data_IF_866852927639
#
_entry.id   IF_866852927639
#
_cell.length_a   1.000
_cell.length_b   1.000
_cell.length_c   1.000
_cell.angle_alpha   90.00
_cell.angle_beta   90.00
_cell.angle_gamma   90.00
#
_symmetry.space_group_name_H-M   'P 1'
#
loop_
_entity.id
_entity.type
_entity.pdbx_description
1 polymer ?
#
# COMPACT_ATOMS: atom_id res chain seq x y z
N UNK A 1 -33.92 -10.89 45.91
CA UNK A 1 -34.62 -11.62 45.31
C UNK A 1 -33.80 -13.08 46.31
N UNK A 2 -34.49 -13.71 47.53
CA UNK A 2 -35.59 -14.75 47.45
C UNK A 2 -34.79 -15.94 46.84
N UNK A 3 -33.95 -16.83 46.70
CA UNK A 3 -34.60 -17.93 47.57
C UNK A 3 -34.12 -18.58 48.38
N UNK A 4 -34.46 -19.03 49.47
CA UNK A 4 -34.37 -20.28 50.55
C UNK A 4 -34.64 -21.49 49.80
N UNK A 5 -34.31 -22.85 49.95
CA UNK A 5 -34.99 -24.06 49.95
C UNK A 5 -34.47 -24.90 51.11
N UNK A 6 -34.72 -24.81 52.38
CA UNK A 6 -34.71 -25.85 53.27
C UNK A 6 -35.52 -26.95 52.94
N UNK A 7 -34.78 -28.22 52.87
CA UNK A 7 -35.48 -29.65 52.58
C UNK A 7 -34.76 -30.48 54.24
N UNK A 8 -35.03 -30.18 55.41
CA UNK A 8 -34.25 -31.24 56.52
C UNK A 8 -35.25 -32.59 56.13
N UNK A 9 -34.61 -33.86 56.74
CA UNK A 9 -35.79 -34.84 57.14
C UNK A 9 -34.52 -35.75 57.93
N UNK A 10 -35.17 -35.65 58.89
CA UNK A 10 -34.21 -36.03 60.71
C UNK A 10 -34.64 -37.58 59.84
N UNK A 11 -33.88 -38.45 60.28
CA UNK A 11 -34.23 -40.09 60.39
C UNK A 11 -33.30 -40.59 61.43
N UNK A 12 -33.59 -41.28 62.54
CA UNK A 12 -33.78 -41.28 64.19
C UNK A 12 -32.13 -42.39 63.62
N UNK A 13 -31.42 -42.67 65.35
CA UNK A 13 -30.37 -43.46 65.34
C UNK A 13 -30.92 -44.55 66.03
N UNK A 14 -29.59 -45.81 65.04
CA UNK A 14 -29.95 -46.49 66.64
C UNK A 14 -28.26 -47.61 65.55
N UNK A 15 -27.39 -48.09 66.38
CA UNK A 15 -26.25 -48.99 65.59
C UNK A 15 -24.68 -48.80 65.95
N UNK A 16 -24.96 -48.72 67.26
CA UNK A 16 -23.52 -48.31 67.80
C UNK A 16 -22.49 -50.21 67.04
N UNK A 17 -21.61 -49.16 66.77
CA UNK A 17 -20.07 -50.36 66.64
C UNK A 17 -19.01 -49.41 66.80
N UNK A 18 -18.81 -49.48 68.15
CA UNK A 18 -17.40 -49.22 68.65
C UNK A 18 -16.26 -49.80 67.93
N UNK A 19 -16.09 -49.57 66.21
CA UNK A 19 -14.69 -49.75 65.58
C UNK A 19 -13.41 -49.14 65.99
N UNK A 20 -12.42 -49.50 67.17
CA UNK A 20 -11.24 -48.91 67.39
C UNK A 20 -10.18 -49.09 66.01
N UNK A 21 -9.40 -47.95 65.69
CA UNK A 21 -8.48 -47.90 65.09
C UNK A 21 -8.33 -48.45 63.57
N UNK A 22 -8.27 -47.43 62.53
CA UNK A 22 -7.67 -47.38 61.63
C UNK A 22 -7.78 -45.99 61.02
N UNK A 23 -7.55 -44.84 61.60
CA UNK A 23 -7.27 -43.79 60.45
C UNK A 23 -6.32 -43.88 59.30
N UNK A 24 -6.77 -44.20 58.00
CA UNK A 24 -5.96 -44.56 57.51
C UNK A 24 -5.76 -42.57 57.13
N UNK A 25 -4.72 -42.62 57.74
CA UNK A 25 -3.85 -41.02 57.48
C UNK A 25 -3.64 -40.89 55.96
N UNK A 26 -4.32 -40.15 55.11
CA UNK A 26 -3.73 -39.75 53.83
C UNK A 26 -2.41 -40.16 53.59
N UNK A 27 -2.28 -40.89 52.75
CA UNK A 27 -0.77 -41.13 52.62
C UNK A 27 0.08 -40.03 52.25
N UNK A 28 0.48 -39.64 53.27
CA UNK A 28 1.10 -38.16 52.96
C UNK A 28 2.31 -37.86 52.00
N UNK A 29 3.09 -39.38 51.40
CA UNK A 29 3.70 -39.55 50.66
C UNK A 29 2.95 -39.47 49.29
N UNK A 30 1.71 -40.09 49.09
CA UNK A 30 1.19 -39.88 48.17
C UNK A 30 0.83 -38.18 48.16
N UNK A 31 0.25 -37.67 48.90
CA UNK A 31 0.05 -36.38 48.81
C UNK A 31 1.48 -34.84 48.54
N UNK A 32 2.67 -35.63 48.79
CA UNK A 32 3.99 -35.39 48.53
C UNK A 32 4.50 -35.59 47.00
N UNK A 33 3.93 -36.63 46.45
CA UNK A 33 3.86 -36.90 45.09
C UNK A 33 3.38 -36.23 44.07
N UNK A 34 1.82 -36.11 44.73
CA UNK A 34 0.67 -35.27 43.67
C UNK A 34 1.18 -33.95 43.62
N UNK A 35 2.37 -33.01 44.81
CA UNK A 35 2.39 -32.01 44.59
C UNK A 35 4.01 -31.56 43.72
N UNK A 36 4.48 -32.89 43.84
CA UNK A 36 6.05 -32.72 43.02
C UNK A 36 5.46 -32.70 41.41
N UNK A 37 4.42 -33.41 41.15
CA UNK A 37 3.77 -34.16 39.97
C UNK A 37 2.93 -32.43 39.45
N UNK A 38 2.24 -31.59 40.28
CA UNK A 38 1.96 -30.93 40.35
C UNK A 38 2.75 -29.74 39.70
N UNK A 39 3.96 -29.06 40.62
CA UNK A 39 4.90 -28.21 40.28
C UNK A 39 5.61 -28.98 39.29
N UNK A 40 5.68 -29.81 38.69
CA UNK A 40 6.47 -30.36 37.58
C UNK A 40 5.81 -29.72 36.39
N UNK A 41 4.33 -30.18 36.15
CA UNK A 41 3.46 -30.15 35.17
C UNK A 41 3.26 -28.37 34.82
N UNK A 42 3.14 -27.77 36.08
CA UNK A 42 3.22 -26.29 35.82
C UNK A 42 4.54 -25.62 35.40
N UNK A 43 5.94 -25.98 35.70
CA UNK A 43 6.82 -26.00 35.15
C UNK A 43 6.86 -26.19 33.72
N UNK A 44 6.47 -27.19 33.48
CA UNK A 44 6.42 -27.74 31.97
C UNK A 44 5.66 -26.59 31.44
N UNK A 45 4.07 -26.52 31.57
CA UNK A 45 3.62 -25.55 31.19
C UNK A 45 3.85 -23.88 31.16
N UNK A 46 4.62 -23.28 31.57
CA UNK A 46 5.76 -22.49 31.67
C UNK A 46 6.15 -22.28 30.82
N UNK A 47 7.43 -23.75 30.52
CA UNK A 47 8.16 -23.74 29.50
C UNK A 47 7.35 -23.27 28.11
N UNK A 48 6.27 -24.29 28.08
CA UNK A 48 5.73 -24.02 26.58
C UNK A 48 5.62 -22.86 26.34
N UNK A 49 4.84 -21.99 27.59
CA UNK A 49 4.82 -20.67 26.98
C UNK A 49 5.19 -19.45 27.09
N UNK A 50 6.74 -20.03 27.29
CA UNK A 50 7.92 -19.13 26.79
C UNK A 50 8.64 -19.35 25.39
N UNK A 51 8.42 -20.60 24.85
CA UNK A 51 8.82 -21.07 23.76
C UNK A 51 7.91 -20.59 22.47
N UNK A 52 6.45 -20.62 23.22
CA UNK A 52 5.69 -19.84 21.98
C UNK A 52 5.93 -18.14 22.23
N UNK A 53 5.94 -17.64 22.44
CA UNK A 53 6.21 -16.49 22.71
C UNK A 53 7.57 -16.17 21.98
N UNK A 54 8.32 -16.74 21.89
CA UNK A 54 9.63 -16.74 21.42
C UNK A 54 9.70 -17.04 19.61
N UNK A 55 8.93 -18.65 19.75
CA UNK A 55 8.21 -18.50 18.28
C UNK A 55 7.82 -17.46 17.34
N UNK A 56 6.39 -16.69 18.18
CA UNK A 56 5.57 -15.86 17.75
C UNK A 56 6.52 -14.74 17.59
N UNK A 57 7.69 -14.20 18.51
CA UNK A 57 8.16 -13.18 18.03
C UNK A 57 9.16 -13.17 17.18
N UNK A 58 10.17 -14.54 17.00
CA UNK A 58 10.84 -14.60 16.04
C UNK A 58 10.04 -14.81 14.63
N UNK A 59 8.96 -15.29 14.26
CA UNK A 59 7.84 -15.17 13.14
C UNK A 59 7.42 -14.03 13.04
N UNK A 60 7.38 -12.83 14.06
CA UNK A 60 6.79 -11.52 13.64
C UNK A 60 8.34 -10.76 13.32
N UNK A 61 9.25 -10.67 13.74
CA UNK A 61 10.54 -10.43 12.72
C UNK A 61 10.77 -10.67 11.68
N UNK A 62 10.68 -12.07 11.41
CA UNK A 62 11.30 -12.46 9.89
C UNK A 62 10.07 -11.82 8.88
N UNK A 63 8.97 -11.62 9.48
CA UNK A 63 7.86 -10.96 8.58
C UNK A 63 7.91 -9.84 8.37
N UNK A 64 8.20 -8.94 9.96
CA UNK A 64 8.58 -7.29 9.70
C UNK A 64 9.91 -7.60 8.48
N UNK A 65 10.99 -8.07 8.22
CA UNK A 65 12.21 -8.19 7.86
C UNK A 65 11.85 -8.53 6.45
N UNK A 66 11.31 -9.64 5.93
CA UNK A 66 10.55 -9.67 4.71
C UNK A 66 9.95 -8.37 3.86
N UNK A 67 9.21 -8.24 4.56
CA UNK A 67 8.48 -6.31 4.55
C UNK A 67 9.54 -5.90 3.73
N UNK A 68 10.11 -5.22 4.84
CA UNK A 68 11.24 -4.28 4.65
C UNK A 68 12.54 -4.35 3.29
N UNK A 69 12.26 -5.84 2.92
CA UNK A 69 13.03 -6.01 1.65
C UNK A 69 12.67 -5.82 0.92
N UNK A 70 11.26 -6.27 0.54
CA UNK A 70 10.29 -6.07 -0.57
C UNK A 70 10.01 -4.68 -0.94
N UNK A 71 9.63 -3.86 0.36
CA UNK A 71 10.10 -1.99 0.41
C UNK A 71 11.24 -1.92 -0.23
N UNK A 72 12.59 -2.26 0.29
CA UNK A 72 13.60 -2.12 -0.67
C UNK A 72 13.77 -1.73 -1.96
N UNK A 73 13.30 -3.17 -2.23
CA UNK A 73 13.28 -3.57 -3.66
C UNK A 73 12.20 -2.72 -4.19
N UNK A 74 10.98 -2.46 -4.15
CA UNK A 74 10.18 -1.52 -4.96
C UNK A 74 11.19 -0.30 -4.86
N UNK A 75 11.50 0.00 -3.84
CA UNK A 75 12.12 1.75 -3.66
C UNK A 75 13.61 1.58 -4.97
N UNK A 76 14.56 0.81 -4.45
CA UNK A 76 15.22 0.45 -5.67
C UNK A 76 14.53 0.50 -7.16
N UNK A 77 13.84 -0.19 -7.60
CA UNK A 77 12.76 -0.05 -8.86
C UNK A 77 12.33 1.55 -9.06
N UNK A 78 12.05 1.67 -8.60
CA UNK A 78 11.66 3.30 -8.56
C UNK A 78 12.41 4.43 -8.66
N UNK A 79 13.66 4.88 -8.06
CA UNK A 79 14.71 5.28 -8.52
C UNK A 79 15.38 4.98 -9.49
N UNK A 80 15.28 3.50 -10.17
CA UNK A 80 16.30 3.47 -11.31
C UNK A 80 15.42 3.82 -12.26
N UNK A 81 13.90 4.22 -12.43
CA UNK A 81 12.90 4.29 -13.13
C UNK A 81 12.92 5.72 -13.34
N UNK A 82 12.71 6.64 -12.43
CA UNK A 82 13.25 8.12 -12.15
C UNK A 82 14.53 8.58 -12.39
N UNK A 83 15.72 7.82 -12.74
CA UNK A 83 16.84 7.83 -12.86
C UNK A 83 17.10 8.12 -14.59
N UNK A 84 16.44 6.56 -14.85
CA UNK A 84 16.25 6.68 -16.00
C UNK A 84 15.11 7.65 -17.36
N UNK A 85 14.59 8.11 -16.42
CA UNK A 85 13.56 9.45 -17.20
C UNK A 85 14.11 10.47 -16.83
N UNK A 86 15.05 10.79 -15.82
CA UNK A 86 15.89 11.95 -15.86
C UNK A 86 16.76 11.79 -16.76
N UNK A 87 17.95 10.87 -16.69
CA UNK A 87 19.07 10.79 -18.35
C UNK A 87 17.93 11.04 -19.87
N UNK A 88 16.93 10.71 -19.89
CA UNK A 88 16.38 10.57 -20.97
C UNK A 88 15.83 12.09 -21.22
N UNK A 89 15.31 13.01 -20.41
CA UNK A 89 15.59 14.19 -20.17
C UNK A 89 16.51 15.23 -20.41
N UNK A 90 17.91 14.66 -19.88
CA UNK A 90 18.55 15.22 -20.14
C UNK A 90 19.36 15.22 -21.59
N UNK A 91 19.15 14.38 -21.94
CA UNK A 91 19.54 13.43 -23.49
C UNK A 91 18.48 14.51 -24.92
N UNK A 92 17.30 14.75 -24.03
CA UNK A 92 16.24 15.67 -24.69
C UNK A 92 16.98 17.41 -25.00
N UNK A 93 17.29 17.44 -23.91
CA UNK A 93 17.41 19.09 -23.16
C UNK A 93 19.14 18.94 -24.21
N UNK A 94 19.63 18.11 -24.60
CA UNK A 94 21.40 17.96 -25.04
C UNK A 94 20.91 18.64 -26.49
N UNK A 95 19.69 17.54 -26.81
CA UNK A 95 19.78 17.33 -28.06
C UNK A 95 19.08 18.79 -28.73
N UNK A 96 18.19 19.34 -28.08
CA UNK A 96 17.69 20.93 -27.75
C UNK A 96 18.48 21.55 -28.15
N UNK A 97 19.43 21.66 -27.45
CA UNK A 97 20.80 22.97 -27.13
C UNK A 97 21.45 22.94 -28.61
N UNK A 98 22.16 21.07 -28.76
CA UNK A 98 22.85 21.30 -30.41
C UNK A 98 21.94 21.55 -30.85
N UNK A 99 20.34 21.68 -31.04
CA UNK A 99 19.86 22.17 -32.50
C UNK A 99 19.55 23.66 -32.56
N UNK A 100 19.45 24.07 -31.70
CA UNK A 100 19.48 25.73 -31.30
C UNK A 100 19.92 26.42 -32.17
N UNK A 101 21.34 26.01 -32.13
CA UNK A 101 22.82 26.85 -33.62
C UNK A 101 22.13 26.60 -35.09
N UNK A 102 21.27 25.47 -35.08
CA UNK A 102 20.94 24.80 -36.53
C UNK A 102 19.79 25.22 -37.01
N UNK A 103 18.65 25.02 -35.83
CA UNK A 103 17.15 25.48 -36.10
C UNK A 103 16.44 26.50 -35.55
N UNK A 104 16.43 27.88 -35.97
CA UNK A 104 15.76 29.06 -35.36
C UNK A 104 14.54 28.93 -34.69
N UNK A 105 13.82 27.99 -35.34
CA UNK A 105 12.64 27.37 -33.96
C UNK A 105 12.60 26.68 -33.16
N UNK A 106 13.92 26.06 -32.63
CA UNK A 106 14.15 25.78 -31.29
C UNK A 106 14.44 26.07 -30.54
N UNK A 107 14.76 27.90 -30.72
CA UNK A 107 15.42 28.96 -30.50
C UNK A 107 14.28 28.90 -29.25
N UNK A 108 14.84 29.10 -27.71
CA UNK A 108 13.30 29.76 -26.75
C UNK A 108 13.07 30.81 -27.10
N UNK A 109 11.71 30.95 -27.05
CA UNK A 109 10.48 31.63 -27.32
C UNK A 109 10.37 33.10 -27.42
N UNK A 110 11.08 33.63 -26.14
CA UNK A 110 11.73 34.87 -25.82
C UNK A 110 12.99 35.52 -26.59
N UNK A 111 13.33 34.79 -27.58
CA UNK A 111 14.44 35.14 -28.12
C UNK A 111 13.85 35.20 -29.66
N UNK A 112 12.85 34.89 -30.07
CA UNK A 112 11.94 34.58 -31.15
C UNK A 112 11.81 35.99 -31.90
N UNK A 113 11.45 36.43 -32.87
CA UNK A 113 10.88 37.72 -33.49
C UNK A 113 9.30 37.21 -33.30
N UNK A 114 8.93 38.08 -34.09
CA UNK A 114 7.15 38.36 -33.94
C UNK A 114 6.76 37.54 -35.42
N UNK A 115 7.32 37.38 -36.68
CA UNK A 115 7.67 36.73 -37.60
C UNK A 115 7.53 35.31 -37.51
N UNK A 116 8.60 35.40 -37.02
CA UNK A 116 9.21 33.55 -36.94
C UNK A 116 8.53 32.85 -35.55
N UNK A 117 7.53 33.65 -34.57
CA UNK A 117 6.49 33.18 -34.23
C UNK A 117 5.45 33.24 -34.81
N UNK A 118 4.61 33.57 -35.79
CA UNK A 118 3.40 33.97 -36.17
C UNK A 118 3.64 32.32 -37.55
N UNK A 119 4.95 32.15 -37.95
CA UNK A 119 5.50 31.30 -39.04
C UNK A 119 5.19 29.83 -38.22
N UNK A 120 5.76 29.71 -37.03
CA UNK A 120 5.78 28.32 -36.13
C UNK A 120 4.22 28.34 -35.16
N UNK A 121 3.79 29.27 -35.26
CA UNK A 121 1.93 28.88 -34.83
C UNK A 121 1.59 28.86 -35.77
N UNK A 122 1.56 29.19 -37.26
CA UNK A 122 0.83 28.60 -38.82
C UNK A 122 1.37 27.06 -38.85
N UNK A 123 2.67 27.06 -38.46
CA UNK A 123 2.91 25.75 -39.10
C UNK A 123 2.46 24.31 -38.24
N UNK A 124 2.73 25.50 -36.83
CA UNK A 124 1.89 23.94 -35.47
C UNK A 124 0.38 23.99 -35.58
N UNK A 125 -0.45 24.44 -36.71
CA UNK A 125 -1.71 24.66 -36.51
C UNK A 125 -1.94 23.90 -37.86
N UNK A 126 -1.07 23.39 -39.00
CA UNK A 126 -0.88 22.98 -39.73
C UNK A 126 -0.80 21.63 -39.91
N UNK A 127 0.17 21.04 -38.83
CA UNK A 127 0.44 20.01 -38.18
C UNK A 127 -0.92 19.66 -37.52
N UNK A 128 -1.66 20.21 -36.48
CA UNK A 128 -2.62 19.34 -35.57
C UNK A 128 -3.62 19.17 -36.62
N UNK A 129 -4.17 19.78 -37.85
CA UNK A 129 -5.01 19.35 -38.37
C UNK A 129 -4.05 17.83 -39.33
N UNK A 130 -3.20 17.80 -40.08
CA UNK A 130 -2.58 16.90 -40.44
C UNK A 130 -2.51 15.23 -39.45
N UNK A 131 -1.96 15.65 -38.12
CA UNK A 131 -2.18 14.58 -36.76
C UNK A 131 -3.68 14.22 -36.74
N UNK A 132 -4.64 15.49 -36.92
CA UNK A 132 -6.14 14.93 -36.61
C UNK A 132 -6.35 14.24 -37.82
N UNK A 133 -6.37 14.24 -38.89
CA UNK A 133 -6.56 13.49 -40.21
C UNK A 133 -6.69 12.27 -40.48
N UNK A 134 -4.68 12.17 -39.73
CA UNK A 134 -4.30 11.09 -39.43
C UNK A 134 -4.97 10.11 -38.35
N UNK A 135 -5.11 10.53 -37.68
CA UNK A 135 -5.54 9.70 -36.27
C UNK A 135 -6.97 9.20 -36.52
N UNK A 136 -7.95 10.26 -36.90
CA UNK A 136 -8.85 9.58 -38.12
C UNK A 136 -9.37 8.78 -38.89
N UNK A 137 -8.00 8.61 -39.46
CA UNK A 137 -8.06 7.52 -40.85
C UNK A 137 -7.69 6.40 -40.08
N UNK A 138 -6.58 6.36 -38.73
CA UNK A 138 -6.03 5.09 -37.80
C UNK A 138 -8.07 4.29 -37.33
N UNK A 139 -8.68 5.77 -36.69
CA UNK A 139 -9.49 5.19 -35.88
C UNK A 139 -10.86 4.73 -36.71
N UNK A 140 -10.60 4.78 -37.96
CA UNK A 140 -11.40 4.19 -39.03
C UNK A 140 -11.10 2.95 -39.55
N UNK A 141 -9.42 2.74 -39.49
CA UNK A 141 -9.25 1.50 -39.84
C UNK A 141 -9.11 0.49 -38.62
N UNK A 142 -9.02 1.20 -37.57
CA UNK A 142 -8.92 0.24 -36.36
C UNK A 142 -10.47 -0.15 -36.00
N UNK A 143 -11.45 0.58 -36.58
CA UNK A 143 -12.67 0.50 -36.37
C UNK A 143 -13.13 -0.42 -37.87
N UNK A 144 -12.63 -0.73 -38.62
CA UNK A 144 -12.75 -1.65 -39.72
C UNK A 144 -12.20 -3.36 -39.81
N UNK A 145 -11.06 -3.49 -38.83
CA UNK A 145 -10.00 -4.46 -38.08
C UNK A 145 -10.16 -4.47 -36.87
N UNK A 146 -11.43 -5.19 -36.13
CA UNK A 146 -11.22 -4.69 -34.84
C UNK A 146 -10.19 -5.33 -34.05
N UNK A 147 -9.39 -4.14 -33.43
CA UNK A 147 -8.44 -3.99 -32.16
C UNK A 147 -7.30 -4.03 -32.76
N UNK A 148 -6.04 -3.93 -33.62
CA UNK A 148 -5.24 -4.10 -33.64
C UNK A 148 -4.30 -2.82 -33.02
N UNK A 149 -4.70 -1.47 -32.76
CA UNK A 149 -4.01 -0.54 -31.85
C UNK A 149 -3.88 -0.35 -30.62
N UNK A 150 -3.81 -1.54 -30.23
CA UNK A 150 -3.23 -2.28 -29.15
C UNK A 150 -1.84 -1.72 -28.13
N UNK A 151 -0.97 -1.37 -28.96
CA UNK A 151 0.66 -1.85 -29.17
C UNK A 151 1.45 -0.56 -28.42
N UNK A 152 0.57 0.48 -27.99
CA UNK A 152 1.19 1.29 -27.12
C UNK A 152 0.56 1.69 -26.25
N UNK A 153 -1.16 1.19 -26.08
CA UNK A 153 -0.93 1.26 -23.93
C UNK A 153 0.15 0.05 -23.72
N UNK A 154 0.86 1.12 -23.18
CA UNK A 154 1.92 0.50 -22.00
C UNK A 154 0.88 -0.82 -21.39
N UNK A 155 1.04 -1.99 -21.52
CA UNK A 155 0.94 -3.27 -20.99
C UNK A 155 0.12 -2.74 -19.02
N UNK A 156 -0.80 -3.34 -19.05
CA UNK A 156 -0.91 -3.12 -17.50
C UNK A 156 -0.17 -4.46 -16.68
N UNK A 157 1.04 -4.02 -16.07
CA UNK A 157 1.70 -4.67 -15.41
C UNK A 157 0.90 -5.02 -14.24
N UNK A 158 0.02 -6.34 -14.18
CA UNK A 158 -0.67 -7.02 -13.22
C UNK A 158 0.16 -6.46 -11.82
N UNK A 159 -0.08 -5.71 -11.19
CA UNK A 159 0.12 -5.47 -9.77
C UNK A 159 0.24 -4.39 -8.51
N UNK A 160 -0.61 -4.03 -7.63
CA UNK A 160 -1.51 -3.67 -6.77
C UNK A 160 -1.08 -2.23 -6.74
N UNK A 161 -0.49 -1.43 -7.84
CA UNK A 161 0.41 0.32 -7.44
C UNK A 161 -0.54 1.13 -8.22
N UNK A 162 -2.03 0.81 -9.37
CA UNK A 162 -2.39 1.43 -9.48
C UNK A 162 -2.96 2.66 -8.82
N UNK A 163 -3.90 2.21 -7.79
CA UNK A 163 -4.86 3.43 -6.61
C UNK A 163 -4.35 3.89 -6.03
N UNK A 164 -3.10 3.92 -6.08
CA UNK A 164 -2.25 5.21 -5.39
C UNK A 164 -1.49 6.09 -6.00
N UNK A 165 -0.97 6.05 -7.34
CA UNK A 165 -1.09 7.03 -8.45
C UNK A 165 -1.33 7.99 -8.76
N UNK A 166 -2.67 7.10 -8.99
CA UNK A 166 -3.96 7.51 -9.44
C UNK A 166 -4.85 8.88 -8.66
N UNK A 167 -5.09 8.44 -7.54
CA UNK A 167 -5.22 9.30 -6.03
C UNK A 167 -4.49 10.62 -6.18
N UNK A 168 -2.53 10.25 -6.58
CA UNK A 168 -1.72 11.52 -6.47
C UNK A 168 -2.30 12.43 -7.38
N UNK A 169 -2.45 12.01 -8.53
CA UNK A 169 -2.61 12.60 -9.89
C UNK A 169 -3.98 13.53 -9.73
N UNK A 170 -5.01 12.59 -9.05
CA UNK A 170 -6.66 13.34 -8.67
C UNK A 170 -6.25 14.37 -7.90
N UNK A 171 -5.77 14.37 -7.12
CA UNK A 171 -5.40 15.24 -5.63
C UNK A 171 -4.61 16.57 -6.42
N UNK A 172 -3.91 16.53 -6.95
CA UNK A 172 -2.93 17.15 -7.89
C UNK A 172 -4.04 18.32 -8.94
N UNK A 173 -4.59 17.69 -9.72
CA UNK A 173 -5.71 17.85 -10.85
C UNK A 173 -6.32 19.20 -9.95
N UNK A 174 -7.06 18.46 -8.42
CA UNK A 174 -7.78 19.18 -7.81
C UNK A 174 -7.39 20.43 -7.18
N UNK A 175 -6.37 20.40 -6.76
CA UNK A 175 -5.56 21.81 -6.58
C UNK A 175 -5.46 22.93 -7.16
N UNK A 176 -4.55 22.33 -8.38
CA UNK A 176 -4.61 22.87 -9.75
C UNK A 176 -6.11 23.91 -9.57
N UNK A 177 -6.61 22.98 -10.14
CA UNK A 177 -8.27 23.63 -10.28
C UNK A 177 -8.28 24.57 -8.80
N UNK A 178 -8.41 24.62 -8.00
CA UNK A 178 -8.57 25.34 -6.82
C UNK A 178 -7.99 26.58 -6.89
N UNK A 179 -6.38 26.44 -7.38
CA UNK A 179 -5.57 27.37 -7.27
C UNK A 179 -5.68 28.57 -8.83
N UNK A 180 -6.01 28.48 -9.38
CA UNK A 180 -6.78 28.64 -10.92
C UNK A 180 -7.83 29.68 -10.66
N UNK A 181 -9.34 28.67 -9.74
CA UNK A 181 -10.09 29.01 -9.49
C UNK A 181 -9.80 30.76 -9.08
N UNK A 182 -9.09 30.50 -8.00
CA UNK A 182 -8.54 31.40 -7.02
C UNK A 182 -8.12 32.71 -7.39
N UNK A 183 -7.11 32.08 -8.17
CA UNK A 183 -6.42 33.96 -8.84
C UNK A 183 -7.75 34.30 -10.24
N UNK A 184 -8.58 33.43 -10.68
CA UNK A 184 -9.50 34.03 -11.27
C UNK A 184 -9.92 35.02 -10.14
N UNK A 185 -10.60 34.77 -9.14
CA UNK A 185 -11.43 35.06 -7.70
C UNK A 185 -10.77 36.43 -8.04
N UNK A 186 -9.44 36.65 -7.35
CA UNK A 186 -8.64 37.90 -7.29
C UNK A 186 -8.27 38.43 -8.61
N UNK A 187 -8.28 38.10 -9.59
CA UNK A 187 -8.44 38.77 -11.09
C UNK A 187 -9.75 39.69 -10.92
N UNK A 188 -11.14 38.97 -10.87
CA UNK A 188 -12.26 39.62 -10.85
C UNK A 188 -12.05 40.84 -9.69
N UNK A 189 -11.99 41.02 -8.64
CA UNK A 189 -11.57 42.09 -7.37
C UNK A 189 -10.07 42.89 -7.66
N UNK A 190 -9.53 42.32 -8.58
CA UNK A 190 -8.41 43.72 -8.81
C UNK A 190 -8.81 44.96 -9.91
N UNK A 191 -9.89 43.98 -11.09
CA UNK A 191 -10.06 44.55 -12.28
C UNK A 191 -11.75 44.97 -12.65
N UNK A 192 -12.52 43.97 -11.44
CA UNK A 192 -13.80 44.41 -11.71
C UNK A 192 -14.27 45.03 -10.32
#
# INVERSE_FOLDING_TARGET
MAERRHGGRRGDARGGGRGGGRGDLPNEEAARQCDLRDIENDDLRQQVLDLQHDTKNGDMRQQRNAAVRELNLQLGHMLSEVESERKRGESLDAMRKANQSHYWWESPIGKLGLEELEQVKEAMQELKKNVNREAAKLAVYAAGRGGVFEQYETKPSHGGVGSRLEDINKNVKREATKLVNSLANAVYELFG
#
